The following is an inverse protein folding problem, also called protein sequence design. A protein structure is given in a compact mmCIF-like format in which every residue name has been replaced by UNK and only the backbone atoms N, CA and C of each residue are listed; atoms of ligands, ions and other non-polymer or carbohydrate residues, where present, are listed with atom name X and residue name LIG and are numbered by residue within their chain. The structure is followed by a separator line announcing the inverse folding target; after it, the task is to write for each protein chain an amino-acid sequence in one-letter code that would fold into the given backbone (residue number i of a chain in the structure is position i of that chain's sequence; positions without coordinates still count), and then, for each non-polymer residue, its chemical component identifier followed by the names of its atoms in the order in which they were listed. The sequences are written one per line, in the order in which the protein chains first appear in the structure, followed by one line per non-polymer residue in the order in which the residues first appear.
data_IF_040279669642
#
_entry.id   IF_040279669642
#
_cell.length_a   1.000
_cell.length_b   1.000
_cell.length_c   1.000
_cell.angle_alpha   90.00
_cell.angle_beta   90.00
_cell.angle_gamma   90.00
#
_symmetry.space_group_name_H-M   'P 1'
#
loop_
_entity.id
_entity.type
_entity.pdbx_description
1 polymer ?
#
# COMPACT_ATOMS: atom_id res chain seq x y z
N UNK A 1 -12.80 -5.73 -20.90
CA UNK A 1 -11.61 -6.66 -20.06
C UNK A 1 -11.26 -5.36 -19.51
N UNK A 2 -12.13 -5.51 -18.10
CA UNK A 2 -12.57 -4.28 -17.20
C UNK A 2 -11.11 -4.16 -15.96
N UNK A 3 -10.35 -5.26 -15.85
CA UNK A 3 -9.37 -5.18 -14.74
C UNK A 3 -8.18 -5.74 -15.66
N UNK A 4 -7.91 -6.28 -16.47
CA UNK A 4 -6.91 -6.74 -17.45
C UNK A 4 -6.01 -5.83 -17.84
N UNK A 5 -6.44 -4.43 -17.74
CA UNK A 5 -6.11 -3.24 -18.74
C UNK A 5 -4.84 -2.48 -18.50
N UNK A 6 -4.73 -2.89 -17.07
CA UNK A 6 -3.19 -2.69 -16.88
C UNK A 6 -2.34 -4.05 -17.35
N UNK A 7 -2.38 -4.95 -17.42
CA UNK A 7 -1.40 -5.91 -17.89
C UNK A 7 -1.59 -5.92 -19.34
N UNK A 8 -2.56 -5.68 -20.26
CA UNK A 8 -2.74 -5.09 -21.93
C UNK A 8 -1.55 -4.03 -21.75
N UNK A 9 -1.94 -3.18 -21.17
CA UNK A 9 -1.03 -2.13 -21.15
C UNK A 9 0.22 -2.46 -21.33
N UNK A 10 0.64 -3.26 -19.75
CA UNK A 10 2.32 -4.04 -19.87
C UNK A 10 2.53 -4.70 -21.29
N UNK A 11 1.61 -5.47 -21.35
CA UNK A 11 1.46 -6.33 -22.61
C UNK A 11 2.07 -5.62 -23.83
N UNK A 12 1.26 -4.76 -24.22
CA UNK A 12 1.32 -3.62 -25.68
C UNK A 12 2.65 -3.11 -25.27
N UNK A 13 2.85 -1.97 -24.26
CA UNK A 13 4.25 -1.58 -24.13
C UNK A 13 5.36 -2.79 -24.03
N UNK A 14 5.60 -4.09 -23.34
CA UNK A 14 6.44 -4.80 -23.96
C UNK A 14 6.26 -5.59 -25.48
N UNK A 15 5.62 -5.32 -26.51
CA UNK A 15 5.37 -5.36 -27.21
C UNK A 15 6.28 -4.80 -28.34
N UNK A 16 6.08 -3.65 -28.23
CA UNK A 16 6.55 -1.94 -28.58
C UNK A 16 8.18 -1.91 -28.16
N UNK A 17 7.92 -2.39 -27.20
CA UNK A 17 10.23 -2.52 -26.89
C UNK A 17 10.50 -3.49 -27.25
N UNK A 18 9.71 -4.47 -27.39
CA UNK A 18 10.18 -6.00 -28.49
C UNK A 18 10.64 -5.44 -29.76
N UNK A 19 9.98 -4.83 -30.97
CA UNK A 19 9.60 -4.03 -32.10
C UNK A 19 10.87 -3.43 -31.64
N UNK A 20 11.32 -2.53 -30.96
CA UNK A 20 11.98 -1.53 -31.15
C UNK A 20 13.64 -2.05 -30.90
N UNK A 21 13.62 -3.35 -30.27
CA UNK A 21 14.90 -3.80 -30.15
C UNK A 21 14.96 -4.13 -28.41
N UNK A 22 14.61 -3.94 -27.71
CA UNK A 22 14.74 -3.53 -26.60
C UNK A 22 14.34 -4.60 -25.54
N UNK A 23 14.22 -6.14 -25.98
CA UNK A 23 14.52 -7.52 -25.72
C UNK A 23 15.31 -8.06 -25.65
N UNK A 24 16.37 -8.55 -24.60
CA UNK A 24 17.34 -9.50 -24.32
C UNK A 24 16.66 -10.48 -23.96
N UNK A 25 16.61 -11.71 -25.04
CA UNK A 25 16.10 -13.65 -24.72
C UNK A 25 17.50 -14.45 -23.69
N UNK A 26 18.70 -13.60 -23.45
CA UNK A 26 19.55 -14.38 -23.17
C UNK A 26 19.70 -15.02 -22.03
N UNK A 27 18.83 -14.20 -20.89
CA UNK A 27 18.22 -14.60 -19.91
C UNK A 27 17.49 -15.15 -19.56
N UNK A 28 16.13 -15.30 -20.68
CA UNK A 28 14.88 -16.13 -20.68
C UNK A 28 15.76 -17.49 -20.69
N UNK A 29 16.25 -17.76 -21.95
CA UNK A 29 16.86 -18.81 -22.30
C UNK A 29 17.66 -19.78 -21.40
N UNK A 30 18.48 -18.82 -20.68
CA UNK A 30 19.97 -19.14 -19.38
C UNK A 30 18.55 -19.66 -18.09
N UNK A 31 17.77 -19.54 -17.80
CA UNK A 31 17.10 -19.69 -17.06
C UNK A 31 16.30 -21.39 -16.67
N UNK A 32 16.34 -21.59 -15.47
CA UNK A 32 15.45 -23.06 -15.37
C UNK A 32 14.07 -22.75 -15.58
N UNK A 33 14.04 -24.16 -15.97
CA UNK A 33 12.37 -24.35 -16.51
C UNK A 33 11.55 -24.86 -15.25
N UNK A 34 11.74 -24.85 -13.90
CA UNK A 34 11.71 -24.91 -12.51
C UNK A 34 11.83 -24.15 -11.49
N UNK A 35 11.21 -23.54 -10.77
CA UNK A 35 11.84 -23.29 -9.50
C UNK A 35 11.18 -23.70 -8.24
N UNK A 36 12.02 -23.89 -6.88
CA UNK A 36 11.57 -24.03 -5.96
C UNK A 36 12.23 -23.43 -4.52
N UNK A 37 11.28 -22.78 -3.76
CA UNK A 37 11.39 -22.01 -2.86
C UNK A 37 12.93 -21.87 -2.26
N UNK A 38 13.62 -23.15 -2.07
CA UNK A 38 14.72 -22.68 -1.55
C UNK A 38 15.56 -23.08 -2.16
N UNK A 39 15.92 -23.31 -3.37
CA UNK A 39 16.71 -23.29 -4.57
C UNK A 39 17.99 -22.76 -4.45
N UNK A 40 17.82 -20.96 -3.94
CA UNK A 40 18.77 -20.26 -3.30
C UNK A 40 18.37 -19.73 -1.72
N UNK A 41 19.14 -20.17 -1.08
CA UNK A 41 19.26 -19.86 0.02
C UNK A 41 20.39 -18.70 1.17
N UNK A 42 19.50 -17.64 1.46
CA UNK A 42 20.67 -16.85 2.38
C UNK A 42 20.78 -17.31 3.77
N UNK A 43 21.85 -16.52 4.53
CA UNK A 43 22.37 -17.27 5.94
C UNK A 43 20.86 -16.52 7.01
N UNK A 44 20.59 -17.25 8.05
CA UNK A 44 19.76 -17.44 9.12
C UNK A 44 20.71 -16.45 9.97
N UNK A 45 20.48 -15.13 9.92
CA UNK A 45 21.08 -14.02 11.04
C UNK A 45 19.97 -13.16 11.59
N UNK A 46 20.06 -13.02 13.19
CA UNK A 46 19.35 -11.93 13.38
C UNK A 46 20.14 -10.72 13.75
N UNK A 47 20.13 -9.73 12.86
CA UNK A 47 20.57 -8.65 13.18
C UNK A 47 20.20 -7.72 14.11
N UNK A 48 21.00 -7.51 15.17
CA UNK A 48 20.08 -6.35 16.27
C UNK A 48 19.81 -5.04 15.88
N UNK A 49 20.34 -4.35 15.06
CA UNK A 49 20.32 -3.10 14.60
C UNK A 49 19.41 -2.56 13.88
N UNK A 50 18.74 -3.97 13.06
CA UNK A 50 16.99 -3.76 12.28
C UNK A 50 15.77 -4.22 12.97
N UNK A 51 16.28 -4.64 14.45
CA UNK A 51 14.83 -5.22 14.97
C UNK A 51 14.02 -4.39 15.29
N UNK A 52 14.71 -2.90 15.61
CA UNK A 52 13.41 -1.75 16.20
C UNK A 52 13.11 -1.05 14.74
N UNK A 53 13.85 -1.11 13.89
CA UNK A 53 12.90 -0.71 12.35
C UNK A 53 12.31 -1.45 11.88
N UNK A 54 12.64 -2.79 12.15
CA UNK A 54 11.53 -3.86 11.52
C UNK A 54 9.97 -3.85 11.85
N UNK A 55 10.21 -3.93 13.21
CA UNK A 55 9.22 -3.58 14.03
C UNK A 55 8.00 -2.31 13.73
N UNK A 56 8.97 -1.55 13.77
CA UNK A 56 8.29 -0.29 12.90
C UNK A 56 7.76 -0.22 11.64
N UNK A 57 8.77 -0.87 10.71
CA UNK A 57 7.85 -1.45 9.10
C UNK A 57 6.39 -2.36 9.51
N UNK A 58 6.53 -3.17 10.23
CA UNK A 58 5.27 -3.90 10.62
C UNK A 58 3.86 -2.95 11.03
N UNK A 59 4.32 -2.35 12.19
CA UNK A 59 3.10 -1.26 12.60
C UNK A 59 2.77 -0.53 10.79
N UNK A 60 3.77 -0.32 10.37
CA UNK A 60 3.53 0.38 9.27
C UNK A 60 2.18 -0.06 7.85
N UNK A 61 2.62 -1.38 8.21
CA UNK A 61 1.99 -2.68 7.20
C UNK A 61 0.75 -3.13 7.88
N UNK A 62 0.45 -2.99 9.23
CA UNK A 62 -0.91 -3.31 9.68
C UNK A 62 -1.74 -1.95 9.85
N UNK A 63 -1.19 -1.12 10.03
CA UNK A 63 -2.05 0.03 9.55
C UNK A 63 -2.85 0.00 7.99
N UNK A 64 -1.82 -0.38 7.26
CA UNK A 64 -1.79 -0.30 5.64
C UNK A 64 -2.67 -1.04 5.74
N UNK A 65 -2.37 -2.54 5.65
CA UNK A 65 -3.56 -3.86 5.61
C UNK A 65 -5.09 -3.18 5.82
N UNK A 66 -5.65 -2.76 7.24
CA UNK A 66 -6.75 -2.21 7.85
C UNK A 66 -7.23 -1.33 7.27
N UNK A 67 -6.09 -0.74 6.10
CA UNK A 67 -7.40 0.39 5.41
C UNK A 67 -7.60 -0.15 4.30
N UNK A 68 -6.96 -1.15 3.58
CA UNK A 68 -6.84 -2.40 2.35
C UNK A 68 -8.04 -2.94 2.61
N UNK A 69 -8.16 -3.56 3.63
CA UNK A 69 -9.16 -4.64 4.07
C UNK A 69 -10.87 -3.82 4.38
N UNK A 70 -10.12 -2.97 4.59
CA UNK A 70 -11.83 -1.90 4.93
C UNK A 70 -12.43 -1.26 3.36
N UNK A 71 -11.07 -1.07 2.75
CA UNK A 71 -11.52 -0.51 1.17
C UNK A 71 -11.94 -1.83 0.71
N UNK A 72 -11.10 -2.82 0.69
CA UNK A 72 -11.65 -4.68 0.37
C UNK A 72 -13.47 -4.54 0.48
N UNK A 73 -13.72 -4.43 1.83
CA UNK A 73 -14.83 -4.93 2.51
C UNK A 73 -16.29 -3.26 1.59
N UNK A 74 -15.26 -2.43 1.57
CA UNK A 74 -16.39 -1.45 0.38
C UNK A 74 -16.56 -1.55 -0.95
N UNK A 75 -15.81 -1.96 -1.27
CA UNK A 75 -16.07 -2.47 -2.88
C UNK A 75 -16.47 -3.52 -2.78
N UNK A 76 -16.56 -4.60 -1.95
CA UNK A 76 -17.08 -5.98 -2.16
C UNK A 76 -18.54 -5.64 -1.88
N UNK A 77 -18.92 -4.78 -1.24
CA UNK A 77 -20.43 -4.69 -0.28
C UNK A 77 -20.62 -5.32 0.99
N UNK A 78 -19.67 -5.16 1.60
CA UNK A 78 -19.50 -5.79 2.75
C UNK A 78 -20.06 -4.87 3.79
N UNK A 79 -20.14 -5.22 5.30
CA UNK A 79 -20.14 -4.39 6.07
C UNK A 79 -18.60 -3.88 6.24
N UNK A 80 -18.56 -2.16 6.91
CA UNK A 80 -17.80 -1.54 7.32
C UNK A 80 -17.44 -1.10 8.65
N UNK A 81 -18.20 -1.81 9.48
CA UNK A 81 -18.41 -1.77 11.01
C UNK A 81 -19.55 -2.74 11.85
N UNK A 82 -19.21 -2.86 12.35
CA UNK A 82 -19.35 -3.82 13.74
C UNK A 82 -18.42 -5.39 13.84
N UNK A 83 -18.68 -5.96 14.64
CA UNK A 83 -18.26 -7.45 14.88
C UNK A 83 -17.37 -8.44 14.01
N UNK A 84 -18.27 -8.45 13.01
CA UNK A 84 -17.86 -9.53 11.59
C UNK A 84 -17.02 -8.36 10.69
N UNK A 85 -16.72 -6.56 11.11
CA UNK A 85 -15.35 -6.35 9.94
C UNK A 85 -14.46 -6.35 10.94
N UNK A 86 -14.67 -5.95 12.06
CA UNK A 86 -13.15 -5.74 12.75
C UNK A 86 -12.25 -7.60 13.25
N UNK A 87 -13.49 -8.55 13.27
CA UNK A 87 -13.33 -10.11 13.16
C UNK A 87 -11.97 -9.90 11.62
N UNK A 88 -12.73 -9.98 10.53
CA UNK A 88 -11.91 -9.38 9.07
C UNK A 88 -10.53 -8.86 9.26
N UNK A 89 -10.58 -7.52 9.86
CA UNK A 89 -9.53 -6.51 10.30
C UNK A 89 -7.98 -7.62 11.18
N UNK A 90 -8.96 -7.64 12.53
CA UNK A 90 -7.92 -8.81 13.21
C UNK A 90 -7.40 -10.06 12.06
N UNK A 91 -8.35 -10.73 11.84
CA UNK A 91 -8.09 -12.23 10.94
C UNK A 91 -7.09 -12.00 9.66
N UNK A 92 -7.19 -10.73 9.12
CA UNK A 92 -5.97 -9.99 8.03
C UNK A 92 -5.08 -9.87 8.48
N UNK A 93 -4.79 -8.78 9.59
CA UNK A 93 -3.66 -8.40 10.20
C UNK A 93 -3.10 -9.44 10.73
N UNK A 94 -3.51 -10.20 11.36
CA UNK A 94 -3.11 -11.59 11.70
C UNK A 94 -2.13 -12.49 10.81
N UNK A 95 -3.00 -13.36 9.78
CA UNK A 95 -3.18 -13.43 8.56
C UNK A 95 -1.25 -12.47 7.75
N UNK A 96 -1.61 -11.69 7.90
CA UNK A 96 -0.12 -10.56 7.43
C UNK A 96 1.13 -11.04 8.30
N UNK A 97 1.05 -10.80 9.10
CA UNK A 97 2.18 -10.76 10.41
C UNK A 97 2.46 -13.26 9.77
N UNK A 98 1.85 -13.59 9.62
CA UNK A 98 1.99 -14.92 9.70
C UNK A 98 2.76 -15.23 8.61
N UNK A 99 1.99 -15.00 7.36
CA UNK A 99 2.50 -14.86 6.20
C UNK A 99 3.84 -14.29 6.13
N UNK A 100 4.41 -13.20 6.54
CA UNK A 100 5.55 -12.54 7.06
C UNK A 100 6.59 -13.32 7.20
N UNK A 101 6.35 -13.73 8.15
CA UNK A 101 7.36 -15.16 8.59
C UNK A 101 7.38 -16.27 8.21
N UNK A 102 6.61 -16.67 7.62
CA UNK A 102 6.36 -17.96 6.65
C UNK A 102 7.26 -17.16 5.42
N UNK A 103 6.84 -16.77 4.82
CA UNK A 103 8.13 -15.31 3.82
C UNK A 103 9.15 -15.39 4.25
N UNK A 104 9.88 -15.15 4.99
CA UNK A 104 10.73 -14.54 5.83
C UNK A 104 11.64 -16.47 5.20
N UNK A 105 10.93 -17.02 6.37
CA UNK A 105 11.75 -18.89 6.02
C UNK A 105 12.06 -19.61 4.82
N UNK A 106 10.74 -18.59 3.89
CA UNK A 106 11.24 -18.86 2.38
C UNK A 106 11.91 -18.00 1.49
N UNK A 107 12.56 -16.96 2.02
CA UNK A 107 13.46 -16.11 1.86
C UNK A 107 13.11 -14.94 0.73
N UNK A 108 12.01 -14.64 1.52
CA UNK A 108 11.28 -13.50 0.48
C UNK A 108 11.44 -12.37 1.61
N UNK A 109 10.79 -10.94 1.54
CA UNK A 109 11.21 -9.79 2.17
C UNK A 109 9.02 -10.06 2.44
N UNK A 110 9.05 -8.88 3.84
CA UNK A 110 7.94 -8.69 4.43
C UNK A 110 7.09 -8.29 3.72
N UNK A 111 5.76 -8.84 3.56
CA UNK A 111 4.24 -8.98 2.82
C UNK A 111 3.52 -8.49 3.40
N UNK A 112 2.45 -7.45 2.50
CA UNK A 112 1.85 -6.95 2.99
C UNK A 112 0.02 -7.01 2.17
N UNK A 113 -0.82 -6.59 2.51
CA UNK A 113 -1.93 -6.76 1.50
C UNK A 113 -1.86 -6.08 0.30
N UNK A 114 -2.66 -6.03 -0.91
CA UNK A 114 -1.93 -5.19 -1.77
C UNK A 114 -3.37 -4.12 -2.26
N UNK A 115 -3.30 -3.35 -2.29
CA UNK A 115 -4.36 -2.36 -2.27
C UNK A 115 -4.96 -2.43 -3.87
N UNK A 116 -4.45 -2.77 -4.61
CA UNK A 116 -4.41 -2.81 -6.38
C UNK A 116 -5.93 -3.80 -6.39
N UNK A 117 -5.52 -4.65 -5.74
CA UNK A 117 -7.06 -6.15 -6.50
C UNK A 117 -8.38 -5.00 -5.69
N UNK A 118 -8.56 -3.66 -5.38
CA UNK A 118 -9.41 -2.95 -4.51
C UNK A 118 -10.07 -2.15 -5.83
N UNK A 119 -9.54 -1.94 -6.99
CA UNK A 119 -9.17 -1.40 -8.29
C UNK A 119 -10.74 -2.28 -9.02
N UNK A 120 -10.12 -3.64 -8.97
CA UNK A 120 -10.34 -4.72 -10.22
C UNK A 120 -11.77 -5.33 -9.66
N UNK A 121 -11.69 -5.51 -8.29
CA UNK A 121 -12.94 -5.91 -7.83
C UNK A 121 -14.36 -4.81 -8.14
N UNK A 122 -13.89 -3.28 -7.67
CA UNK A 122 -15.02 -2.43 -7.83
C UNK A 122 -15.29 -2.52 -9.03
N UNK A 123 -14.48 -2.80 -10.01
CA UNK A 123 -15.00 -2.34 -12.08
C UNK A 123 -15.13 -3.83 -11.80
N UNK A 124 -14.99 -5.08 -11.87
CA UNK A 124 -15.27 -6.63 -12.00
C UNK A 124 -16.34 -7.17 -11.49
N UNK A 125 -17.14 -6.07 -10.22
CA UNK A 125 -17.54 -6.53 -9.43
C UNK A 125 -17.89 -8.23 -8.66
N UNK A 126 -16.26 -8.80 -8.78
CA UNK A 126 -15.93 -10.33 -8.44
C UNK A 126 -14.78 -9.96 -7.98
N UNK A 127 -15.02 -10.69 -6.32
CA UNK A 127 -13.95 -10.91 -5.16
C UNK A 127 -13.73 -12.31 -5.00
N UNK A 128 -13.19 -13.09 -6.11
CA UNK A 128 -13.03 -14.57 -5.68
C UNK A 128 -11.55 -14.68 -5.42
N UNK A 129 -11.47 -15.75 -4.77
CA UNK A 129 -10.48 -15.82 -3.41
C UNK A 129 -9.46 -17.35 -4.72
N UNK A 130 -9.62 -17.56 -5.89
CA UNK A 130 -8.62 -18.57 -6.56
C UNK A 130 -7.86 -17.88 -7.21
N UNK A 131 -7.34 -16.42 -7.28
CA UNK A 131 -6.13 -16.41 -7.86
C UNK A 131 -4.93 -16.42 -7.41
N UNK A 132 -4.89 -16.97 -5.74
CA UNK A 132 -3.67 -17.49 -5.33
C UNK A 132 -2.80 -18.57 -6.22
N UNK A 133 -3.88 -19.82 -6.26
CA UNK A 133 -3.32 -20.66 -6.90
C UNK A 133 -2.97 -20.56 -8.52
N UNK A 134 -3.17 -19.95 -9.28
CA UNK A 134 -2.39 -18.99 -10.38
C UNK A 134 -1.30 -18.97 -9.92
N UNK A 135 -0.91 -18.33 -9.21
CA UNK A 135 0.63 -17.11 -8.93
C UNK A 135 1.44 -18.76 -8.73
N UNK A 136 0.76 -19.63 -7.56
CA UNK A 136 1.62 -20.60 -7.33
C UNK A 136 2.04 -21.37 -8.51
N UNK A 137 1.15 -21.43 -9.36
CA UNK A 137 1.50 -22.45 -10.29
C UNK A 137 2.63 -21.72 -11.53
N UNK A 138 2.20 -20.67 -11.73
CA UNK A 138 3.01 -19.37 -12.30
C UNK A 138 4.46 -19.12 -11.90
N UNK A 139 4.67 -19.57 -10.64
CA UNK A 139 5.99 -19.34 -9.64
C UNK A 139 6.53 -20.56 -10.06
N UNK A 140 6.53 -21.73 -10.02
CA UNK A 140 6.51 -22.83 -10.44
C UNK A 140 7.62 -22.88 -11.89
N UNK A 141 7.10 -22.26 -13.23
CA UNK A 141 7.97 -21.89 -14.26
C UNK A 141 9.21 -21.14 -14.23
N UNK A 142 9.64 -21.21 -13.54
CA UNK A 142 10.53 -19.95 -13.60
C UNK A 142 11.01 -18.71 -14.87
N UNK A 143 10.71 -20.11 -16.19
CA UNK A 143 10.78 -18.90 -17.41
C UNK A 143 9.88 -17.78 -17.70
N UNK A 144 8.87 -17.80 -16.97
CA UNK A 144 7.78 -16.95 -16.64
C UNK A 144 8.35 -15.66 -16.18
N UNK A 145 9.09 -16.05 -14.71
CA UNK A 145 9.99 -15.03 -14.00
C UNK A 145 10.68 -14.85 -14.79
N UNK A 146 11.37 -15.34 -15.67
CA UNK A 146 12.60 -14.69 -16.29
C UNK A 146 12.13 -14.00 -17.63
N UNK A 147 11.20 -14.26 -18.36
CA UNK A 147 10.06 -13.28 -19.30
C UNK A 147 10.33 -11.73 -18.41
N UNK A 148 9.81 -11.64 -16.88
CA UNK A 148 8.76 -10.56 -16.29
C UNK A 148 10.61 -9.59 -15.63
N UNK A 149 11.10 -10.17 -15.63
CA UNK A 149 12.59 -9.68 -15.56
C UNK A 149 13.36 -9.16 -16.57
N UNK A 150 13.04 -9.44 -17.97
CA UNK A 150 13.44 -9.24 -19.23
C UNK A 150 12.62 -8.15 -19.87
N UNK A 151 11.80 -7.63 -19.05
CA UNK A 151 10.67 -6.14 -19.29
C UNK A 151 11.72 -4.87 -18.81
N UNK A 152 11.87 -4.26 -19.85
CA UNK A 152 12.53 -3.33 -20.20
C UNK A 152 12.01 -2.07 -18.96
N UNK A 153 12.77 -1.26 -18.00
CA UNK A 153 12.51 -0.74 -17.15
C UNK A 153 11.36 0.44 -17.49
N UNK A 154 11.81 0.81 -19.11
CA UNK A 154 10.65 2.36 -19.05
C UNK A 154 9.12 1.88 -19.10
N UNK A 155 8.96 0.25 -19.57
CA UNK A 155 7.90 -0.46 -19.37
C UNK A 155 6.70 -0.78 -18.24
N UNK A 156 8.23 -1.69 -17.56
CA UNK A 156 7.94 -1.41 -15.40
C UNK A 156 7.28 0.13 -15.09
N UNK A 157 8.25 0.71 -15.54
CA UNK A 157 7.72 2.09 -14.87
C UNK A 157 6.70 2.60 -15.04
N UNK A 158 6.22 2.73 -16.36
CA UNK A 158 4.62 3.08 -16.67
C UNK A 158 3.96 2.23 -16.21
N UNK A 159 3.75 1.07 -15.84
CA UNK A 159 3.23 0.17 -15.23
C UNK A 159 2.91 0.28 -14.08
N UNK A 160 4.24 0.62 -13.08
CA UNK A 160 4.37 1.28 -11.81
C UNK A 160 3.55 2.07 -11.47
N UNK A 161 3.67 3.11 -12.12
CA UNK A 161 3.28 4.57 -11.98
C UNK A 161 1.34 4.58 -12.02
N UNK A 162 1.00 4.03 -12.81
CA UNK A 162 0.06 3.62 -12.86
C UNK A 162 -0.99 2.95 -12.17
N UNK A 163 -0.04 2.04 -11.59
CA UNK A 163 -0.31 1.20 -10.15
C UNK A 163 -0.81 1.80 -9.11
N UNK A 164 0.54 2.31 -8.51
CA UNK A 164 0.56 3.78 -7.44
C UNK A 164 -0.03 4.71 -7.52
N UNK A 165 -0.21 5.48 -8.85
CA UNK A 165 -1.87 6.37 -8.95
C UNK A 165 -3.40 5.93 -8.56
N UNK A 166 -3.49 4.77 -9.02
CA UNK A 166 -4.41 4.18 -8.83
C UNK A 166 -4.80 3.72 -7.01
N UNK A 167 -3.36 3.77 -6.35
CA UNK A 167 -3.86 3.34 -4.87
C UNK A 167 -3.72 5.17 -4.70
N UNK A 168 -3.48 5.96 -4.69
CA UNK A 168 -3.55 7.43 -4.22
C UNK A 168 -5.00 7.89 -4.53
N UNK A 169 -5.65 7.70 -5.55
CA UNK A 169 -6.74 7.78 -5.68
C UNK A 169 -7.92 6.64 -5.37
N UNK A 170 -7.56 5.40 -5.11
CA UNK A 170 -8.54 4.71 -3.87
C UNK A 170 -8.44 4.99 -2.52
N UNK A 171 -7.37 6.03 -2.41
CA UNK A 171 -6.92 6.63 -0.76
C UNK A 171 -8.03 8.09 -0.55
N UNK A 172 -8.17 8.56 -2.03
CA UNK A 172 -9.12 9.77 -1.80
C UNK A 172 -10.66 9.23 -2.01
N UNK A 173 -11.02 8.33 -2.35
CA UNK A 173 -12.16 7.88 -2.77
C UNK A 173 -12.92 6.91 -0.69
N UNK A 174 -11.74 6.71 -0.02
CA UNK A 174 -12.29 6.66 1.04
C UNK A 174 -12.27 7.86 2.13
N UNK A 175 -11.49 8.61 1.54
CA UNK A 175 -11.54 10.11 2.47
C UNK A 175 -12.95 10.48 1.85
N UNK A 176 -13.32 10.55 1.03
CA UNK A 176 -14.32 11.51 0.60
C UNK A 176 -15.85 10.66 1.11
N UNK A 177 -15.66 9.76 1.58
CA UNK A 177 -16.91 9.52 2.54
C UNK A 177 -17.36 9.70 3.60
N UNK A 178 -16.02 10.54 4.46
CA UNK A 178 -16.16 11.17 5.72
C UNK A 178 -17.02 12.78 5.52
N UNK A 179 -17.88 13.12 5.52
CA UNK A 179 -18.61 14.51 5.43
C UNK A 179 -17.17 15.56 5.67
N UNK A 180 -17.18 16.49 4.62
CA UNK A 180 -15.77 17.19 4.59
C UNK A 180 -16.30 18.70 4.95
N UNK A 181 -16.92 18.69 6.09
CA UNK A 181 -16.66 19.56 6.96
C UNK A 181 -15.30 20.30 7.42
N UNK A 182 -15.25 21.51 7.84
CA UNK A 182 -14.10 22.85 8.43
C UNK A 182 -13.05 21.57 9.18
N UNK A 183 -13.62 20.91 10.10
CA UNK A 183 -12.74 20.22 11.01
C UNK A 183 -11.98 19.04 10.04
N UNK A 184 -12.79 18.08 9.23
CA UNK A 184 -12.18 16.95 8.77
C UNK A 184 -11.35 17.58 7.70
N UNK A 185 -11.76 18.56 6.91
CA UNK A 185 -10.89 19.05 5.98
C UNK A 185 -9.38 19.96 6.39
N UNK A 186 -9.40 20.48 7.63
CA UNK A 186 -8.34 20.70 8.20
C UNK A 186 -7.26 19.90 8.79
N UNK A 187 -7.91 18.59 9.30
CA UNK A 187 -7.31 17.56 9.87
C UNK A 187 -6.58 16.88 8.46
N UNK A 188 -7.29 16.65 7.35
CA UNK A 188 -6.73 15.95 6.19
C UNK A 188 -5.74 17.27 5.30
N UNK A 189 -5.71 18.56 5.55
CA UNK A 189 -4.76 19.38 4.93
C UNK A 189 -3.47 18.84 6.17
N UNK A 190 -3.82 19.25 7.13
CA UNK A 190 -2.46 19.00 7.67
C UNK A 190 -1.89 17.35 8.07
N UNK A 191 -3.08 16.60 8.29
CA UNK A 191 -2.29 15.24 7.94
C UNK A 191 -0.91 14.90 6.82
N UNK A 192 -1.75 15.49 5.49
CA UNK A 192 -1.26 15.09 4.21
C UNK A 192 0.24 16.11 3.83
N UNK A 193 0.40 17.79 4.44
CA UNK A 193 0.92 18.61 4.10
C UNK A 193 2.25 17.76 4.76
N UNK A 194 2.47 17.72 6.46
CA UNK A 194 3.09 17.00 7.24
C UNK A 194 3.67 15.83 6.77
N UNK A 195 2.70 14.88 6.61
CA UNK A 195 3.57 13.27 5.84
C UNK A 195 4.07 13.56 4.32
N UNK A 196 3.56 14.55 3.48
CA UNK A 196 4.23 14.85 2.39
C UNK A 196 5.65 15.77 2.85
N UNK A 197 5.70 16.49 3.72
CA UNK A 197 6.65 17.47 3.60
C UNK A 197 7.82 16.15 4.27
N UNK A 198 7.46 15.42 5.30
CA UNK A 198 8.34 14.36 5.72
C UNK A 198 8.92 13.65 4.88
N UNK A 199 8.15 13.05 3.81
CA UNK A 199 8.67 12.17 2.33
C UNK A 199 10.26 13.20 1.68
N UNK A 200 9.91 14.82 1.71
CA UNK A 200 10.69 15.25 1.05
C UNK A 200 11.97 15.72 1.66
N UNK A 201 11.90 15.51 3.01
CA UNK A 201 12.77 15.83 3.73
C UNK A 201 13.64 14.52 4.63
N UNK A 202 14.00 13.85 3.48
CA UNK A 202 14.24 12.77 4.64
C UNK A 202 15.43 12.80 5.47
N UNK A 203 16.82 13.03 5.22
CA UNK A 203 17.77 13.50 6.28
C UNK A 203 17.57 14.84 7.60
N UNK A 204 16.44 15.21 8.01
CA UNK A 204 16.15 15.90 8.23
C UNK A 204 16.46 15.73 9.81
N UNK A 205 15.47 14.79 10.16
CA UNK A 205 15.75 13.57 11.05
C UNK A 205 17.06 13.24 11.96
N UNK A 206 18.34 12.88 10.85
CA UNK A 206 19.84 12.84 11.24
C UNK A 206 20.35 14.23 11.73
N UNK A 207 19.61 14.85 11.36
CA UNK A 207 20.32 16.08 11.98
C UNK A 207 19.78 16.46 13.38
N UNK A 208 18.41 16.24 13.55
CA UNK A 208 18.05 15.89 15.16
C UNK A 208 18.57 15.24 16.05
N UNK A 209 19.00 14.26 15.42
CA UNK A 209 18.95 12.81 16.33
C UNK A 209 21.28 12.54 16.16
N UNK A 210 21.58 13.19 16.81
CA UNK A 210 23.29 13.56 16.61
C UNK A 210 24.06 12.20 16.94
N UNK A 211 25.37 12.23 16.03
CA UNK A 211 25.73 10.56 16.05
C UNK A 211 26.37 10.30 17.54
N UNK A 212 25.89 8.73 17.72
CA UNK A 212 26.24 8.02 19.13
C UNK A 212 27.47 7.28 18.40
N UNK A 213 28.13 6.73 19.10
CA UNK A 213 29.08 5.64 19.15
C UNK A 213 28.55 4.44 20.31
N UNK A 214 27.22 4.71 20.86
CA UNK A 214 26.48 3.76 21.63
C UNK A 214 25.69 3.21 20.49
N UNK A 215 25.97 1.25 19.89
CA UNK A 215 25.57 0.75 19.20
C UNK A 215 24.10 0.88 19.17
N UNK A 216 23.32 0.54 20.76
CA UNK A 216 21.98 0.35 21.07
C UNK A 216 21.31 0.98 20.46
N UNK A 217 21.80 3.03 21.32
CA UNK A 217 21.41 3.82 21.16
C UNK A 217 21.21 4.55 19.51
N UNK A 218 22.10 4.10 18.85
CA UNK A 218 21.95 4.03 17.59
C UNK A 218 20.62 3.02 16.44
N UNK A 219 20.76 1.55 17.07
CA UNK A 219 19.45 1.67 16.31
C UNK A 219 18.09 1.61 16.95
N UNK A 220 18.58 2.57 17.94
CA UNK A 220 16.97 3.28 18.70
C UNK A 220 16.62 4.43 17.30
N UNK A 221 17.58 4.99 16.87
CA UNK A 221 17.66 6.64 16.55
C UNK A 221 17.29 6.43 15.33
N UNK A 222 18.05 5.27 14.40
CA UNK A 222 17.93 4.68 13.27
C UNK A 222 16.20 4.19 13.42
N UNK A 223 15.38 3.61 14.06
CA UNK A 223 13.72 3.25 14.03
C UNK A 223 13.44 4.21 14.14
N UNK A 224 13.55 5.31 14.76
CA UNK A 224 12.88 6.30 15.08
C UNK A 224 12.53 7.17 13.83
N UNK A 225 13.92 7.42 13.32
CA UNK A 225 14.45 7.86 11.80
C UNK A 225 13.77 7.45 10.75
N UNK A 226 13.34 6.66 10.52
CA UNK A 226 12.85 5.52 9.82
C UNK A 226 11.16 5.24 9.87
N UNK A 227 10.49 5.68 10.71
CA UNK A 227 8.99 6.07 11.26
C UNK A 227 9.04 7.35 11.08
N UNK A 228 9.80 8.70 11.25
CA UNK A 228 9.88 9.84 11.23
C UNK A 228 9.96 10.14 9.53
N UNK A 229 10.91 9.54 8.78
CA UNK A 229 10.83 9.68 7.25
C UNK A 229 9.66 9.12 6.61
N UNK A 230 9.05 8.00 7.21
CA UNK A 230 7.92 7.08 6.71
C UNK A 230 6.65 8.55 6.09
N UNK A 231 6.73 8.92 5.02
CA UNK A 231 5.40 10.26 5.21
C UNK A 231 4.41 9.60 5.53
N UNK A 232 3.34 8.28 5.27
CA UNK A 232 2.40 7.78 5.18
C UNK A 232 2.05 7.48 6.68
N UNK A 233 3.02 7.49 7.65
CA UNK A 233 2.91 6.82 9.30
C UNK A 233 2.80 8.42 9.97
N UNK A 234 3.68 9.49 9.35
CA UNK A 234 3.53 10.76 10.13
C UNK A 234 2.13 10.94 9.58
N UNK A 235 1.47 11.22 8.53
CA UNK A 235 0.27 11.52 8.05
C UNK A 235 -0.60 11.02 9.31
N UNK A 236 -0.73 9.84 9.17
CA UNK A 236 -1.55 8.50 10.21
C UNK A 236 -1.75 9.07 11.33
N UNK A 237 -0.52 9.05 12.28
CA UNK A 237 0.03 10.30 13.35
C UNK A 237 -0.77 11.23 13.52
N UNK A 238 -0.37 12.17 12.35
CA UNK A 238 -1.29 13.62 12.87
C UNK A 238 -2.64 13.32 12.42
N UNK A 239 -3.00 12.85 11.72
CA UNK A 239 -4.67 12.46 11.25
C UNK A 239 -5.33 12.40 12.55
N UNK A 240 -4.39 11.11 13.18
CA UNK A 240 -5.22 10.55 14.23
C UNK A 240 -5.16 11.15 15.21
N UNK A 241 -3.99 12.18 16.27
CA UNK A 241 -3.97 12.88 17.14
C UNK A 241 -4.53 14.17 17.15
N UNK A 242 -4.84 14.65 15.68
CA UNK A 242 -5.97 15.92 15.47
C UNK A 242 -7.59 15.12 15.72
N UNK A 243 -7.33 14.19 15.10
CA UNK A 243 -8.85 13.64 14.98
C UNK A 243 -9.66 13.45 16.52
N UNK A 244 -8.36 13.29 17.22
CA UNK A 244 -8.87 13.24 19.27
C UNK A 244 -8.83 14.48 19.83
N UNK A 245 -7.91 15.03 19.47
CA UNK A 245 -8.04 16.59 20.02
C UNK A 245 -8.95 17.55 19.62
N UNK A 246 -9.19 17.24 18.61
CA UNK A 246 -10.15 18.04 18.12
C UNK A 246 -11.55 17.90 18.30
N UNK A 247 -12.91 19.03 18.65
CA UNK A 247 -14.18 18.99 19.22
C UNK A 247 -14.17 18.44 17.86
N UNK A 248 -15.95 17.02 18.30
CA UNK A 248 -16.67 17.70 16.92
C UNK A 248 -17.23 18.66 16.72
N UNK A 249 -18.02 19.05 15.11
CA UNK A 249 -18.35 19.94 14.90
C UNK A 249 -19.70 19.65 14.66
N UNK A 250 -20.44 20.03 15.24
CA UNK A 250 -22.28 20.05 15.62
C UNK A 250 -22.47 20.88 13.58
N UNK A 251 -22.49 19.61 12.80
CA UNK A 251 -23.33 20.08 11.85
C UNK A 251 -24.74 20.67 12.20
N UNK A 252 -24.72 22.39 12.16
CA UNK A 252 -26.02 22.98 11.81
C UNK A 252 -26.59 21.98 10.59
N UNK A 253 -27.56 22.04 11.08
CA UNK A 253 -28.67 21.35 9.63
C UNK A 253 -29.06 22.79 9.01
N UNK A 254 -28.44 22.22 7.40
CA UNK A 254 -28.51 23.17 6.64
C UNK A 254 -29.86 22.81 6.02
N UNK A 255 -31.05 23.59 6.72
CA UNK A 255 -32.55 23.62 6.04
C UNK A 255 -32.52 23.87 5.04
N UNK A 256 -33.58 22.51 3.74
CA UNK A 256 -33.42 22.69 2.59
C UNK A 256 -34.51 23.51 2.31
N UNK A 257 -35.11 24.14 3.56
CA UNK A 257 -36.60 25.50 2.80
C UNK A 257 -35.98 26.12 2.29
N UNK A 258 -34.86 26.85 2.64
CA UNK A 258 -34.75 28.08 1.70
C UNK A 258 -34.42 28.26 0.56
N UNK A 259 -34.77 27.67 -0.41
CA UNK A 259 -34.39 27.59 -1.65
C UNK A 259 -36.08 27.15 -2.38
N UNK A 260 -36.76 27.08 -1.98
CA UNK A 260 -38.02 26.67 -2.40
C UNK A 260 -38.94 28.36 -2.21
N UNK A 261 -38.42 28.98 -1.34
CA UNK A 261 -38.80 30.56 -1.02
C UNK A 261 -38.94 31.73 -1.88
N UNK A 262 -37.53 31.28 -2.93
CA UNK A 262 -37.19 32.67 -3.75
C UNK A 262 -37.87 32.79 -5.28
N UNK A 263 -38.36 31.20 -5.61
CA UNK A 263 -39.39 31.09 -6.57
C UNK A 263 -40.31 31.28 -6.92
N UNK A 264 -40.99 31.75 -5.82
CA UNK A 264 -42.81 31.89 -5.47
C UNK A 264 -43.03 33.00 -4.96
N UNK A 265 -42.38 34.94 -5.66
CA UNK A 265 -43.13 35.91 -4.76
C UNK A 265 -43.14 36.71 -6.51
N UNK A 266 -44.22 37.02 -6.95
CA UNK A 266 -44.62 37.94 -8.01
C UNK A 266 -43.67 37.81 -9.38
#
# INVERSE_FOLDING_TARGET
MKSSSVIIGLLVGCIIAAACGYFDRSGIDAAPVASFIWLHTFKLQVYGPLVLPMIAVYIITACEAVGDITATCDVSRLEVQGETYDSRIQGGVLADGINSVIAALMTVTPMTTFAQNNGVIALTRCASRKAGFFLLVAGIFAKFAAAIVAIPAAVLGGMTTFLFGSVAVSGLAIVAKVPMNRRNRFILTAALALGYGATLTPTWFSYVFGATDNKSLRGFLEAIELVLETGFAVTAFVAMLLNFIMPAEIEEVRDSATVSSIGKAD
#
